data_IF_126011752313
#
_entry.id   IF_126011752313
#
_cell.length_a   1.000
_cell.length_b   1.000
_cell.length_c   1.000
_cell.angle_alpha   90.00
_cell.angle_beta   90.00
_cell.angle_gamma   90.00
#
_symmetry.space_group_name_H-M   'P 1'
#
loop_
_entity.id
_entity.type
_entity.pdbx_description
1 polymer ?
#
# COMPACT_ATOMS: atom_id res chain seq x y z
N UNK A 1 12.09 20.06 -5.71
CA UNK A 1 10.61 19.11 -6.32
C UNK A 1 11.15 17.86 -6.54
N UNK A 2 11.40 16.70 -5.05
CA UNK A 2 11.14 15.32 -5.40
C UNK A 2 9.68 14.71 -5.60
N UNK A 3 9.67 14.08 -6.13
CA UNK A 3 8.94 13.21 -7.22
C UNK A 3 8.00 11.98 -5.49
N UNK A 4 7.95 12.35 -5.02
CA UNK A 4 6.95 11.35 -4.26
C UNK A 4 6.34 10.17 -5.41
N UNK A 5 7.16 9.22 -5.65
CA UNK A 5 6.40 8.43 -6.33
C UNK A 5 4.75 8.47 -5.46
N UNK A 6 4.05 8.59 -6.24
CA UNK A 6 2.30 8.48 -6.07
C UNK A 6 2.30 6.65 -5.82
N UNK A 7 1.91 6.80 -4.51
CA UNK A 7 1.42 5.09 -3.84
C UNK A 7 2.30 4.69 -2.62
N UNK A 8 3.12 5.27 -2.22
CA UNK A 8 3.96 4.83 -0.91
C UNK A 8 3.19 5.75 -0.01
N UNK A 9 2.22 5.01 0.77
CA UNK A 9 1.87 5.43 2.17
C UNK A 9 2.53 5.29 3.45
N UNK A 10 2.75 6.37 4.24
CA UNK A 10 3.70 5.99 5.76
C UNK A 10 2.52 6.46 6.48
N UNK A 11 2.60 6.00 7.73
CA UNK A 11 2.61 6.39 9.13
C UNK A 11 3.18 6.86 9.95
N UNK A 12 2.79 8.53 10.29
CA UNK A 12 3.75 8.92 11.29
C UNK A 12 3.65 8.05 12.78
N UNK A 13 4.65 8.09 13.42
CA UNK A 13 5.03 7.05 14.93
C UNK A 13 3.77 8.49 15.62
N UNK A 14 2.97 7.72 16.62
CA UNK A 14 2.87 9.03 17.50
C UNK A 14 3.55 9.55 18.62
N UNK A 15 3.70 10.76 18.28
CA UNK A 15 4.23 11.71 19.36
C UNK A 15 4.47 12.91 19.61
N UNK A 16 4.40 13.48 20.37
CA UNK A 16 3.84 15.18 20.35
C UNK A 16 4.11 16.04 19.52
N UNK A 17 4.97 15.94 18.44
CA UNK A 17 5.02 16.64 17.11
C UNK A 17 3.61 15.60 16.59
N UNK A 18 3.75 14.96 16.18
CA UNK A 18 2.96 14.42 15.12
C UNK A 18 1.34 14.41 15.42
N UNK A 19 1.57 14.49 16.70
CA UNK A 19 -0.08 15.02 17.53
C UNK A 19 -0.72 16.68 16.95
N UNK A 20 -0.10 16.99 16.55
CA UNK A 20 -0.07 18.69 16.02
C UNK A 20 -0.11 19.24 14.80
N UNK A 21 0.28 17.61 13.99
CA UNK A 21 0.33 18.09 12.37
C UNK A 21 -1.01 17.15 11.38
N UNK A 22 -1.81 16.69 12.47
CA UNK A 22 -3.27 16.63 11.54
C UNK A 22 -3.74 17.28 10.55
N UNK A 23 -3.86 16.87 9.44
CA UNK A 23 -4.34 17.78 8.14
C UNK A 23 -3.62 18.87 8.22
N UNK A 24 -2.09 18.87 8.34
CA UNK A 24 -0.84 19.50 7.95
C UNK A 24 0.11 18.92 6.91
N UNK A 25 0.40 19.53 6.04
CA UNK A 25 1.78 19.55 5.06
C UNK A 25 2.98 18.47 6.10
N UNK A 26 3.63 17.44 5.52
CA UNK A 26 5.06 17.36 5.83
C UNK A 26 5.75 17.70 4.81
N UNK A 27 6.89 17.72 4.68
CA UNK A 27 7.90 17.57 3.47
C UNK A 27 8.40 15.98 3.57
N UNK A 28 8.50 15.64 2.24
CA UNK A 28 8.89 14.17 2.01
C UNK A 28 9.99 14.24 1.26
N UNK A 29 11.19 13.40 1.45
CA UNK A 29 12.27 13.42 0.46
C UNK A 29 12.61 11.67 0.17
N UNK A 30 12.33 11.39 -0.87
CA UNK A 30 12.96 10.19 -1.76
C UNK A 30 14.12 10.04 -2.04
N UNK A 31 15.10 9.37 -1.63
CA UNK A 31 16.67 9.62 -1.96
C UNK A 31 16.82 7.84 -3.04
N UNK A 32 17.75 8.27 -3.79
CA UNK A 32 18.18 7.11 -4.69
C UNK A 32 18.06 5.61 -4.20
N UNK A 33 18.44 5.46 -2.76
CA UNK A 33 18.47 4.04 -2.52
C UNK A 33 17.02 3.26 -1.38
N UNK A 34 15.87 4.42 -2.00
CA UNK A 34 14.76 3.98 -0.80
C UNK A 34 14.49 4.62 0.12
N UNK A 35 15.81 5.25 0.72
CA UNK A 35 15.76 5.69 1.84
C UNK A 35 14.57 6.94 2.15
N UNK A 36 13.57 7.00 2.94
CA UNK A 36 12.94 8.11 3.19
C UNK A 36 13.15 9.23 3.95
N UNK A 37 12.47 10.25 3.64
CA UNK A 37 12.49 11.01 5.07
C UNK A 37 11.48 11.98 5.54
N UNK A 38 11.13 11.72 6.51
CA UNK A 38 9.66 12.57 6.45
C UNK A 38 9.88 13.77 7.44
N UNK A 39 9.89 15.24 7.27
CA UNK A 39 10.19 16.24 7.77
C UNK A 39 9.27 17.22 8.06
N UNK A 40 9.13 17.98 9.46
CA UNK A 40 8.56 18.94 9.50
C UNK A 40 8.96 20.18 10.18
N UNK A 41 8.92 21.28 9.46
CA UNK A 41 9.72 22.69 9.83
C UNK A 41 11.34 22.20 10.24
N UNK A 42 11.84 21.67 9.18
CA UNK A 42 13.15 21.03 9.58
C UNK A 42 13.52 20.22 10.70
N UNK A 43 12.56 19.61 11.23
CA UNK A 43 12.29 18.33 12.28
C UNK A 43 12.23 17.59 11.59
N UNK A 44 13.27 16.26 12.46
CA UNK A 44 12.56 15.12 11.77
C UNK A 44 12.10 14.10 12.56
N UNK A 45 10.43 13.25 11.41
CA UNK A 45 9.40 12.75 12.19
C UNK A 45 9.82 11.56 12.08
N UNK A 46 9.36 10.28 12.96
CA UNK A 46 9.19 9.20 13.04
C UNK A 46 8.28 8.73 12.46
N UNK A 47 8.67 7.83 11.63
CA UNK A 47 7.76 7.08 10.40
C UNK A 47 7.58 5.58 10.22
N UNK A 48 6.53 4.91 9.74
CA UNK A 48 6.73 3.91 9.03
C UNK A 48 5.78 3.67 8.35
N UNK A 49 7.09 2.74 7.19
CA UNK A 49 6.04 2.56 5.64
C UNK A 49 4.64 1.45 5.75
N UNK A 50 3.36 2.13 4.97
CA UNK A 50 2.75 1.05 5.31
C UNK A 50 2.42 0.37 4.00
N UNK A 51 2.47 -0.80 4.59
CA UNK A 51 2.29 -2.03 3.21
C UNK A 51 0.98 -2.64 2.69
N UNK A 52 0.75 -2.18 1.88
CA UNK A 52 -0.77 -2.68 1.10
C UNK A 52 -0.69 -4.15 0.67
N UNK A 53 0.58 -4.87 0.88
CA UNK A 53 0.61 -6.12 0.60
C UNK A 53 0.63 -6.98 2.04
N UNK A 54 0.47 -6.58 3.31
CA UNK A 54 -0.19 -7.13 4.22
C UNK A 54 -1.52 -7.72 4.10
N UNK A 55 -1.34 -9.10 4.48
CA UNK A 55 -2.68 -10.15 4.33
C UNK A 55 -2.54 -10.97 5.03
N UNK A 56 -3.78 -11.29 5.54
CA UNK A 56 -3.86 -12.18 6.62
C UNK A 56 -3.62 -13.69 6.25
N UNK A 57 -2.47 -14.61 6.71
CA UNK A 57 -2.83 -15.85 6.42
C UNK A 57 -3.08 -16.74 7.08
N UNK A 58 -3.52 -17.89 6.61
CA UNK A 58 -4.51 -18.64 7.09
C UNK A 58 -3.77 -19.40 8.12
N UNK A 59 -2.88 -19.68 8.18
CA UNK A 59 -1.84 -20.30 9.84
C UNK A 59 -1.82 -19.11 10.50
N UNK A 60 -1.99 -17.75 10.67
CA UNK A 60 -2.33 -16.43 10.92
C UNK A 60 -3.74 -17.03 12.25
N UNK A 61 -4.35 -17.50 11.45
CA UNK A 61 -6.24 -17.54 11.43
C UNK A 61 -6.14 -18.29 12.63
N UNK A 62 -5.24 -19.52 12.37
CA UNK A 62 -5.40 -21.23 12.98
C UNK A 62 -4.65 -20.76 14.70
N UNK A 63 -3.69 -19.91 14.57
CA UNK A 63 -2.82 -20.18 15.81
C UNK A 63 -3.19 -19.13 16.58
N UNK A 64 -4.10 -18.18 16.06
CA UNK A 64 -4.63 -16.82 17.35
C UNK A 64 -6.11 -17.19 17.39
N UNK A 65 -6.31 -18.26 17.99
CA UNK A 65 -7.50 -19.10 18.90
C UNK A 65 -8.42 -18.01 19.72
N UNK A 66 -7.89 -16.48 19.99
CA UNK A 66 -9.09 -15.25 20.64
C UNK A 66 -9.46 -14.62 19.53
N UNK A 67 -8.83 -14.78 18.21
CA UNK A 67 -8.91 -13.81 17.02
C UNK A 67 -9.37 -14.09 15.93
N UNK A 68 -9.25 -15.78 15.75
CA UNK A 68 -9.48 -16.29 14.72
C UNK A 68 -10.98 -15.75 13.53
N UNK A 69 -11.92 -15.30 14.40
CA UNK A 69 -12.98 -15.31 13.37
C UNK A 69 -13.00 -13.92 13.26
N UNK A 70 -12.58 -12.61 13.76
CA UNK A 70 -12.13 -11.18 12.95
C UNK A 70 -10.96 -11.55 11.92
N UNK A 71 -10.20 -12.42 12.13
CA UNK A 71 -9.00 -12.76 11.02
C UNK A 71 -10.00 -13.22 9.89
N UNK A 72 -10.21 -14.26 9.97
CA UNK A 72 -11.18 -15.13 8.34
C UNK A 72 -12.07 -14.07 8.35
N UNK A 73 -12.79 -13.24 8.72
CA UNK A 73 -13.51 -12.15 8.20
C UNK A 73 -12.56 -10.73 7.35
N UNK A 74 -11.74 -10.84 7.69
CA UNK A 74 -10.51 -9.72 7.44
C UNK A 74 -10.15 -10.35 6.26
N UNK A 75 -9.49 -11.86 6.23
CA UNK A 75 -9.44 -12.32 4.99
C UNK A 75 -10.24 -12.68 3.51
N UNK A 76 -11.66 -13.14 4.02
CA UNK A 76 -12.38 -13.10 3.18
C UNK A 76 -12.63 -11.89 2.18
N UNK A 77 -11.88 -10.41 3.19
CA UNK A 77 -12.57 -8.90 2.56
C UNK A 77 -11.05 -9.03 1.47
N UNK A 78 -9.83 -9.37 2.09
CA UNK A 78 -9.13 -9.02 1.22
C UNK A 78 -8.66 -10.03 -0.27
N UNK A 79 -9.55 -10.72 0.11
CA UNK A 79 -9.72 -12.13 -1.16
C UNK A 79 -10.26 -11.37 -2.20
N UNK A 80 -11.50 -10.61 -1.66
CA UNK A 80 -12.25 -10.29 -2.44
C UNK A 80 -11.80 -8.64 -3.49
N UNK A 81 -10.99 -7.63 -2.70
CA UNK A 81 -10.32 -7.34 -4.03
C UNK A 81 -9.29 -7.37 -4.35
N UNK A 82 -9.02 -8.58 -4.38
CA UNK A 82 -7.73 -8.72 -4.90
C UNK A 82 -7.87 -9.57 -6.52
N UNK A 83 -8.33 -8.96 -7.33
CA UNK A 83 -8.11 -9.68 -8.75
C UNK A 83 -7.10 -9.21 -9.29
N UNK A 84 -5.92 -9.90 -9.80
CA UNK A 84 -5.23 -8.94 -10.12
C UNK A 84 -5.77 -9.55 -11.47
N UNK A 85 -5.89 -8.41 -12.87
CA UNK A 85 -6.14 -8.64 -14.02
C UNK A 85 -5.07 -9.05 -14.52
N UNK A 86 -4.76 -10.01 -15.09
CA UNK A 86 -3.96 -11.14 -16.18
C UNK A 86 -4.72 -10.73 -17.30
N UNK A 87 -3.56 -9.81 -17.66
CA UNK A 87 -4.14 -9.91 -19.45
C UNK A 87 -3.13 -10.65 -19.96
N UNK A 88 -3.75 -11.30 -21.05
CA UNK A 88 -2.98 -12.27 -22.28
C UNK A 88 -1.88 -11.25 -23.05
N UNK A 89 -0.82 -11.54 -23.15
CA UNK A 89 -0.02 -11.06 -24.21
C UNK A 89 -0.78 -10.52 -25.71
N UNK A 90 -1.71 -11.20 -25.90
CA UNK A 90 -2.73 -10.43 -27.05
C UNK A 90 -3.11 -9.10 -26.59
N UNK A 91 -4.20 -9.42 -25.13
CA UNK A 91 -4.80 -8.00 -24.32
C UNK A 91 -3.81 -7.16 -24.26
N UNK A 92 -2.79 -7.21 -23.73
CA UNK A 92 -1.91 -6.62 -23.93
C UNK A 92 -1.36 -5.71 -24.72
N UNK A 93 -0.60 -6.24 -25.57
CA UNK A 93 -0.55 -5.83 -27.43
C UNK A 93 -1.32 -4.96 -27.78
N UNK A 94 -2.66 -5.39 -27.44
CA UNK A 94 -4.02 -4.25 -28.17
C UNK A 94 -4.65 -4.78 -29.22
N UNK A 95 -3.95 -6.51 -29.55
CA UNK A 95 -4.82 -6.74 -30.61
C UNK A 95 -6.39 -6.84 -30.67
N UNK A 96 -7.03 -5.93 -31.75
CA UNK A 96 -8.25 -6.26 -32.43
C UNK A 96 -8.42 -7.17 -33.33
N UNK A 97 -9.52 -8.43 -33.04
CA UNK A 97 -9.54 -9.33 -34.00
C UNK A 97 -10.19 -8.56 -35.01
N UNK A 98 -9.96 -8.66 -36.07
CA UNK A 98 -10.44 -8.41 -38.01
C UNK A 98 -11.16 -9.45 -38.17
N UNK A 99 -12.41 -9.48 -38.62
CA UNK A 99 -13.06 -10.41 -38.79
C UNK A 99 -13.02 -10.55 -40.10
N UNK A 100 -12.84 -12.51 -40.70
CA UNK A 100 -12.61 -13.27 -41.88
C UNK A 100 -13.70 -12.70 -42.78
N UNK A 101 -13.50 -11.70 -43.73
CA UNK A 101 -14.33 -11.10 -45.04
C UNK A 101 -14.53 -12.15 -45.81
N UNK A 102 -15.43 -12.98 -46.01
CA UNK A 102 -15.76 -14.58 -46.16
C UNK A 102 -16.37 -13.73 -47.60
#
# INVERSE_FOLDING_TARGET
>A
MAEVRAGKRIILERNSLSEGLEGKYVDVYDFPYGRLEVRTKGLLLPYRVFSKDQRVSHTAIVENKRLGHSLALIKAQQDTYFTPKVNTNSQKLGYEKRGRNV
#
